data_IF_263519353610
#
_entry.id   IF_263519353610
#
_cell.length_a   1.000
_cell.length_b   1.000
_cell.length_c   1.000
_cell.angle_alpha   90.00
_cell.angle_beta   90.00
_cell.angle_gamma   90.00
#
_symmetry.space_group_name_H-M   'P 1'
#
loop_
_entity.id
_entity.type
_entity.pdbx_description
1 polymer ?
#
# COMPACT_ATOMS: atom_id res chain seq x y z
N UNK A 1 27.88 -9.14 -9.21
CA UNK A 1 26.69 -8.21 -8.22
C UNK A 1 25.28 -8.73 -8.42
N UNK A 2 24.10 -9.75 -7.57
CA UNK A 2 22.79 -9.98 -7.37
C UNK A 2 21.96 -8.82 -6.67
N UNK A 3 22.26 -7.74 -7.87
CA UNK A 3 21.03 -6.48 -7.03
C UNK A 3 20.22 -6.99 -7.53
N UNK A 4 19.30 -6.95 -7.08
CA UNK A 4 17.85 -7.17 -7.41
C UNK A 4 16.94 -6.24 -6.81
N UNK A 5 16.50 -5.29 -7.66
CA UNK A 5 15.72 -4.20 -7.22
C UNK A 5 14.02 -4.58 -7.36
N UNK A 6 12.92 -4.85 -6.52
CA UNK A 6 11.88 -5.07 -6.46
C UNK A 6 11.03 -3.86 -6.89
N UNK A 7 10.68 -3.39 -7.97
CA UNK A 7 9.51 -2.88 -8.28
C UNK A 7 8.63 -3.31 -7.75
N UNK A 8 7.54 -3.13 -7.01
CA UNK A 8 6.03 -3.40 -6.65
C UNK A 8 5.40 -2.12 -5.82
N UNK A 9 4.04 -1.61 -6.27
CA UNK A 9 3.36 -0.75 -5.44
C UNK A 9 3.28 -1.16 -4.37
N UNK A 10 3.62 -2.58 -3.85
CA UNK A 10 3.20 -2.58 -2.39
C UNK A 10 4.12 -3.95 -2.07
N UNK A 11 5.13 -3.76 -1.40
CA UNK A 11 6.44 -5.03 -0.68
C UNK A 11 5.78 -5.28 0.32
N UNK A 12 5.77 -7.14 0.18
CA UNK A 12 5.61 -7.90 1.35
C UNK A 12 6.62 -8.15 1.52
N UNK A 13 6.84 -7.52 2.95
CA UNK A 13 7.81 -7.37 3.81
C UNK A 13 8.39 -8.84 4.78
N UNK A 14 7.42 -9.67 5.02
CA UNK A 14 7.09 -11.19 5.63
C UNK A 14 7.16 -12.19 4.62
N UNK A 15 7.46 -12.25 2.75
CA UNK A 15 7.94 -12.50 2.53
C UNK A 15 9.18 -13.84 3.02
N UNK A 16 9.31 -15.37 3.14
CA UNK A 16 9.89 -15.93 3.30
C UNK A 16 11.58 -16.23 2.62
N UNK A 17 11.38 -15.53 1.00
CA UNK A 17 12.31 -15.67 0.52
C UNK A 17 13.07 -14.32 0.81
N UNK A 18 12.63 -13.22 1.10
CA UNK A 18 13.42 -12.01 1.47
C UNK A 18 14.62 -12.16 2.95
N UNK A 19 15.90 -11.67 2.48
CA UNK A 19 16.45 -11.57 3.47
C UNK A 19 15.65 -10.49 5.04
N UNK A 20 15.95 -11.13 5.91
CA UNK A 20 14.92 -10.63 7.08
C UNK A 20 15.34 -9.22 7.56
N UNK A 21 16.98 -9.08 7.55
CA UNK A 21 17.25 -7.62 8.00
C UNK A 21 17.19 -6.29 6.53
N UNK A 22 17.22 -7.21 5.79
CA UNK A 22 16.66 -6.13 4.26
C UNK A 22 15.26 -5.52 4.62
N UNK A 23 14.49 -6.62 4.79
CA UNK A 23 12.83 -6.55 4.50
C UNK A 23 12.63 -5.60 6.00
N UNK A 24 13.48 -5.70 7.04
CA UNK A 24 13.03 -4.89 8.21
C UNK A 24 13.64 -3.40 7.94
N UNK A 25 14.85 -2.95 6.89
CA UNK A 25 15.55 -2.39 7.17
C UNK A 25 14.81 -1.57 5.79
N UNK A 26 14.02 -1.68 5.06
CA UNK A 26 13.06 -1.41 4.30
C UNK A 26 11.69 -1.15 4.21
N UNK A 27 10.76 -1.81 5.67
CA UNK A 27 9.88 -1.65 6.29
C UNK A 27 10.07 -0.61 7.35
N UNK A 28 11.14 0.13 7.98
CA UNK A 28 11.18 0.88 8.72
C UNK A 28 11.38 2.19 8.10
N UNK A 29 11.46 2.64 6.61
CA UNK A 29 11.38 3.13 6.09
C UNK A 29 10.28 3.27 5.62
N UNK A 30 9.07 2.97 5.83
CA UNK A 30 7.60 3.22 5.83
C UNK A 30 7.19 4.15 6.60
N UNK A 31 5.97 5.32 6.32
CA UNK A 31 5.50 6.15 7.24
C UNK A 31 5.18 5.59 8.39
N UNK A 32 5.09 5.86 9.78
CA UNK A 32 4.70 5.46 10.95
C UNK A 32 2.91 4.39 10.60
N UNK A 33 2.26 5.38 9.85
CA UNK A 33 1.14 4.79 9.71
C UNK A 33 1.14 3.65 8.82
N UNK A 34 2.02 3.50 7.97
CA UNK A 34 1.96 2.69 7.05
C UNK A 34 2.51 1.48 8.03
N UNK A 35 3.63 1.47 8.46
CA UNK A 35 4.31 0.59 9.51
C UNK A 35 3.04 -0.18 10.72
N UNK A 36 2.24 0.18 10.84
CA UNK A 36 1.01 0.18 11.44
C UNK A 36 0.27 -0.64 11.70
N UNK A 37 -0.79 -0.08 10.06
CA UNK A 37 -1.40 -0.40 9.41
C UNK A 37 -1.21 -2.41 8.32
N UNK A 38 0.28 -2.09 8.11
CA UNK A 38 0.72 -3.48 7.29
C UNK A 38 0.80 -4.66 8.60
N UNK A 39 0.99 -4.29 10.24
CA UNK A 39 1.45 -4.79 10.55
C UNK A 39 0.04 -5.29 11.07
N UNK A 40 -0.97 -4.70 11.17
CA UNK A 40 -2.44 -5.26 11.69
C UNK A 40 -2.60 -5.99 9.94
N UNK A 41 -2.39 -5.66 9.23
CA UNK A 41 -2.85 -6.43 8.04
C UNK A 41 -2.06 -8.29 8.23
N UNK A 42 -0.40 -8.02 8.39
CA UNK A 42 -0.03 -9.14 8.51
C UNK A 42 -0.67 -10.23 9.84
N UNK A 43 -0.67 -9.37 10.65
CA UNK A 43 -1.38 -10.47 12.22
C UNK A 43 -2.46 -10.69 12.67
N UNK A 44 -3.24 -9.87 12.10
CA UNK A 44 -4.70 -9.71 11.99
C UNK A 44 -5.57 -9.25 10.57
N UNK A 45 -5.65 -10.34 10.08
CA UNK A 45 -6.23 -9.87 7.75
C UNK A 45 -7.35 -9.32 8.77
N UNK A 46 -8.58 -10.16 9.19
CA UNK A 46 -9.99 -9.85 9.94
C UNK A 46 -9.80 -8.68 10.52
N UNK A 47 -8.76 -7.93 10.95
CA UNK A 47 -8.95 -6.91 11.30
C UNK A 47 -8.60 -5.73 10.29
N UNK A 48 -8.43 -5.93 8.95
CA UNK A 48 -7.52 -4.86 8.08
C UNK A 48 -8.64 -4.21 7.78
N UNK A 49 -9.61 -4.66 7.38
CA UNK A 49 -10.87 -3.81 6.67
C UNK A 49 -11.52 -2.63 8.18
N UNK A 50 -11.79 -3.04 8.77
CA UNK A 50 -12.11 -2.74 10.26
C UNK A 50 -11.14 -1.12 10.81
N UNK A 51 -10.01 -1.69 10.93
CA UNK A 51 -8.67 -0.67 11.38
C UNK A 51 -9.15 0.57 9.91
N UNK A 52 -8.89 0.09 8.85
CA UNK A 52 -8.72 1.13 7.48
C UNK A 52 -10.02 2.15 7.07
N UNK A 53 -11.17 1.82 8.12
CA UNK A 53 -12.27 2.22 7.92
C UNK A 53 -12.95 3.41 9.16
N UNK A 54 -11.78 3.02 9.99
CA UNK A 54 -11.58 3.80 11.29
C UNK A 54 -11.13 5.31 11.32
N UNK A 55 -11.69 6.80 11.60
CA UNK A 55 -11.23 7.97 11.80
C UNK A 55 -10.03 8.21 12.49
N UNK A 56 -9.65 7.43 13.57
CA UNK A 56 -8.85 7.81 14.57
C UNK A 56 -7.64 7.27 14.53
N UNK A 57 -7.76 5.87 13.37
CA UNK A 57 -6.52 5.04 13.38
C UNK A 57 -5.98 5.30 12.10
N UNK A 58 -4.88 5.50 11.81
CA UNK A 58 -4.19 6.00 10.57
C UNK A 58 -3.78 5.11 9.57
N UNK A 59 -5.42 5.15 8.62
CA UNK A 59 -5.15 4.38 7.56
C UNK A 59 -3.90 4.08 6.31
N UNK A 60 -3.90 3.39 5.16
CA UNK A 60 -2.70 3.07 4.66
C UNK A 60 -2.72 4.79 4.02
N UNK A 61 -1.23 5.19 3.61
CA UNK A 61 -1.25 6.32 2.81
C UNK A 61 -2.24 6.07 1.38
N UNK A 62 -1.69 5.07 0.98
CA UNK A 62 -2.63 4.64 -0.06
C UNK A 62 -4.29 4.51 -0.66
N UNK A 63 -4.28 4.10 0.60
CA UNK A 63 -6.07 4.32 0.82
C UNK A 63 -6.53 5.55 1.11
N UNK A 64 -5.48 6.23 1.78
CA UNK A 64 -5.84 7.68 2.00
C UNK A 64 -5.72 8.76 0.98
N UNK A 65 -5.38 8.41 -0.33
CA UNK A 65 -4.56 8.71 -1.42
C UNK A 65 -4.09 10.00 -0.85
N UNK A 66 -2.95 9.90 0.06
CA UNK A 66 -2.05 10.50 0.37
C UNK A 66 -1.10 11.37 -0.66
N UNK A 67 -0.79 12.53 -0.76
CA UNK A 67 -0.01 12.96 -2.09
C UNK A 67 1.57 13.02 -1.68
N UNK A 68 1.52 12.61 -0.35
CA UNK A 68 3.23 12.33 0.42
C UNK A 68 3.62 11.20 -0.14
N UNK A 69 3.12 10.08 -0.62
CA UNK A 69 3.98 8.74 -0.62
C UNK A 69 4.03 9.16 -2.51
N UNK A 70 4.28 10.39 -3.21
CA UNK A 70 5.00 10.35 -4.64
C UNK A 70 5.90 11.44 -4.31
N UNK A 71 7.24 10.64 -4.96
CA UNK A 71 8.13 11.46 -4.92
C UNK A 71 7.98 12.59 -5.45
N UNK A 72 8.51 13.84 -5.12
CA UNK A 72 8.56 15.27 -5.91
C UNK A 72 8.50 15.34 -7.41
N UNK A 73 9.37 14.23 -7.89
CA UNK A 73 9.02 14.17 -9.27
C UNK A 73 7.79 13.43 -9.89
N UNK A 74 7.27 12.70 -9.37
CA UNK A 74 6.18 11.77 -9.49
C UNK A 74 5.46 12.94 -9.12
N UNK A 75 5.18 13.66 -8.42
CA UNK A 75 4.02 15.35 -8.15
C UNK A 75 4.02 15.68 -9.56
N UNK A 76 5.57 16.31 -10.06
CA UNK A 76 5.26 17.13 -11.32
C UNK A 76 4.66 16.16 -12.40
N UNK A 77 5.02 15.01 -12.35
CA UNK A 77 4.24 14.45 -13.56
C UNK A 77 2.78 13.54 -13.00
N UNK A 78 2.66 14.05 -12.34
CA UNK A 78 0.89 13.65 -11.86
C UNK A 78 -0.08 14.07 -12.99
N UNK A 79 -0.06 15.47 -13.64
CA UNK A 79 -1.24 15.92 -14.29
C UNK A 79 -1.06 15.13 -16.06
N UNK A 80 0.69 14.73 -15.84
CA UNK A 80 0.74 13.92 -17.47
C UNK A 80 -0.04 12.54 -17.22
N UNK A 81 0.49 11.97 -16.00
CA UNK A 81 -0.15 10.42 -15.79
C UNK A 81 -1.66 10.50 -15.49
N UNK A 82 -2.74 11.43 -15.10
CA UNK A 82 -3.84 11.51 -15.33
C UNK A 82 -4.77 11.98 -16.11
N UNK A 83 -3.97 12.83 -17.09
CA UNK A 83 -4.24 13.08 -17.99
C UNK A 83 -5.26 12.21 -19.19
N UNK A 84 -6.85 12.38 -19.21
CA UNK A 84 -7.59 11.82 -20.00
C UNK A 84 -8.42 10.79 -18.91
N UNK A 85 -7.68 10.55 -17.89
CA UNK A 85 -8.08 9.28 -16.91
C UNK A 85 -9.28 9.87 -16.23
N UNK A 86 -10.07 10.81 -16.20
CA UNK A 86 -11.26 11.36 -15.14
C UNK A 86 -11.96 10.15 -15.06
N UNK A 87 -12.62 10.00 -16.46
CA UNK A 87 -13.67 9.22 -16.47
C UNK A 87 -13.84 7.39 -16.18
N UNK A 88 -11.96 7.12 -16.09
CA UNK A 88 -11.77 5.59 -15.67
C UNK A 88 -11.81 6.01 -14.46
N UNK A 89 -11.51 6.90 -13.18
CA UNK A 89 -11.30 6.87 -11.79
C UNK A 89 -12.49 6.54 -11.22
N UNK A 90 -13.36 7.02 -11.91
CA UNK A 90 -15.00 7.55 -11.52
C UNK A 90 -15.27 5.78 -12.16
N UNK A 91 -15.23 5.43 -13.07
CA UNK A 91 -15.34 3.94 -12.93
C UNK A 91 -15.04 2.77 -11.82
N UNK A 92 -13.84 2.94 -11.69
CA UNK A 92 -12.96 2.16 -10.80
C UNK A 92 -13.41 2.25 -9.46
N UNK A 93 -13.96 3.64 -9.32
CA UNK A 93 -15.00 4.07 -7.95
C UNK A 93 -16.07 3.36 -7.95
N UNK A 94 -16.62 3.57 -9.08
CA UNK A 94 -17.69 2.37 -9.01
C UNK A 94 -18.08 0.99 -8.58
N UNK A 95 -16.74 0.37 -8.68
CA UNK A 95 -16.67 -1.17 -8.92
C UNK A 95 -15.85 -1.29 -7.25
N UNK A 96 -15.96 -0.36 -6.34
CA UNK A 96 -16.13 -0.37 -5.00
C UNK A 96 -14.84 -0.73 -4.62
N UNK A 97 -13.64 0.28 -4.86
CA UNK A 97 -12.65 0.14 -4.22
C UNK A 97 -12.15 -0.30 -3.03
N UNK A 98 -13.21 -0.31 -2.20
CA UNK A 98 -13.88 -0.92 -0.61
C UNK A 98 -13.34 -2.50 -0.61
N UNK A 99 -14.09 -3.23 -1.62
CA UNK A 99 -13.88 -4.81 -1.69
C UNK A 99 -12.66 -5.07 -2.36
N UNK A 100 -11.99 -4.46 -3.68
CA UNK A 100 -10.76 -5.00 -4.42
C UNK A 100 -9.49 -4.05 -3.39
N UNK A 101 -9.41 -3.33 -2.76
CA UNK A 101 -7.86 -3.16 -2.14
C UNK A 101 -7.89 -4.04 -0.75
N UNK A 102 -8.97 -3.84 0.16
CA UNK A 102 -8.84 -4.27 1.58
C UNK A 102 -8.87 -5.95 1.26
N UNK A 103 -9.49 -6.94 0.34
CA UNK A 103 -9.11 -8.06 0.20
C UNK A 103 -7.60 -8.29 -0.38
N UNK A 104 -6.69 -7.34 -1.72
CA UNK A 104 -5.46 -7.39 -1.97
C UNK A 104 -4.92 -7.50 -0.62
N UNK A 105 -4.96 -6.25 -0.09
CA UNK A 105 -3.81 -6.35 1.22
C UNK A 105 -3.84 -7.35 2.23
N UNK A 106 -5.25 -8.33 2.34
CA UNK A 106 -5.26 -9.57 2.64
C UNK A 106 -5.24 -10.58 2.35
N UNK A 107 -5.10 -10.72 1.14
CA UNK A 107 -4.55 -11.84 0.32
C UNK A 107 -2.83 -12.05 0.43
N UNK A 108 -2.50 -10.49 0.10
CA UNK A 108 -1.06 -10.00 -0.17
C UNK A 108 -0.05 -10.44 1.26
N UNK A 109 -0.88 -9.95 2.11
CA UNK A 109 0.14 -10.12 3.38
C UNK A 109 -0.23 -11.30 4.71
N UNK A 110 -1.30 -11.45 4.41
CA UNK A 110 -1.78 -13.27 4.85
C UNK A 110 -1.06 -14.08 4.33
N UNK A 111 0.16 -14.35 4.31
CA UNK A 111 1.20 -15.51 4.30
C UNK A 111 0.84 -16.83 3.80
N UNK A 112 0.69 -17.54 2.74
CA UNK A 112 1.28 -18.78 2.75
C UNK A 112 2.22 -19.55 3.82
#
# INVERSE_FOLDING_TARGET
>A
MRGATLIAPVVNYWWPGLPSNLSQQAFSKQFLRDQWSLRVAHHSPSLTYWWNTQKWFPSLTVIAHSPDILSRQDRELKPIFTAGRAGVEEQVRQQGEYESIHRDLSIRYMGI
#
